data_IF_115480140115
#
_entry.id   IF_115480140115
#
_cell.length_a   1.000
_cell.length_b   1.000
_cell.length_c   1.000
_cell.angle_alpha   90.00
_cell.angle_beta   90.00
_cell.angle_gamma   90.00
#
_symmetry.space_group_name_H-M   'P 1'
#
loop_
_entity.id
_entity.type
_entity.pdbx_description
1 polymer ?
#
# COMPACT_ATOMS: atom_id res chain seq x y z
N UNK A 1 -5.92 -3.87 -23.96
CA UNK A 1 -5.74 -2.64 -24.26
C UNK A 1 -5.96 -1.62 -23.60
N UNK A 2 -7.08 -1.59 -22.99
CA UNK A 2 -7.97 -0.41 -21.76
C UNK A 2 -7.18 -0.77 -20.72
N UNK A 3 -7.09 -1.80 -20.47
CA UNK A 3 -6.60 -2.54 -19.08
C UNK A 3 -4.64 -1.93 -18.93
N UNK A 4 -4.37 -1.92 -19.47
CA UNK A 4 -2.70 -1.16 -20.26
C UNK A 4 -2.65 0.00 -20.22
N UNK A 5 -3.50 0.75 -20.21
CA UNK A 5 -3.97 2.28 -20.53
C UNK A 5 -4.15 2.78 -19.29
N UNK A 6 -5.56 1.90 -18.70
CA UNK A 6 -5.19 2.07 -16.99
C UNK A 6 -4.30 2.09 -15.99
N UNK A 7 -3.23 1.40 -16.46
CA UNK A 7 -2.62 1.06 -15.51
C UNK A 7 -1.34 2.04 -15.55
N UNK A 8 -1.08 2.63 -16.94
CA UNK A 8 -0.20 3.32 -17.41
C UNK A 8 -0.49 5.10 -17.00
N UNK A 9 -1.52 4.94 -16.99
CA UNK A 9 -2.44 6.51 -15.89
C UNK A 9 -2.71 6.35 -14.91
N UNK A 10 -2.58 5.27 -14.62
CA UNK A 10 -2.52 5.52 -12.55
C UNK A 10 -0.41 5.41 -12.45
N UNK A 11 0.24 4.65 -13.16
CA UNK A 11 1.78 5.10 -12.52
C UNK A 11 1.96 6.22 -12.98
N UNK A 12 1.74 7.14 -13.69
CA UNK A 12 2.10 8.53 -14.26
C UNK A 12 1.52 9.36 -13.26
N UNK A 13 0.73 8.99 -12.61
CA UNK A 13 0.42 9.55 -11.30
C UNK A 13 1.80 10.56 -10.57
N UNK A 14 2.63 9.17 -10.12
CA UNK A 14 3.41 9.30 -9.53
C UNK A 14 4.60 10.59 -10.14
N UNK A 15 4.61 10.52 -11.22
CA UNK A 15 5.55 11.63 -12.07
C UNK A 15 5.21 13.27 -11.73
N UNK A 16 3.85 13.41 -11.22
CA UNK A 16 3.31 14.60 -10.92
C UNK A 16 3.54 14.82 -9.86
N UNK A 17 4.19 14.26 -8.84
CA UNK A 17 4.39 14.57 -7.72
C UNK A 17 5.45 13.83 -6.79
N UNK A 18 5.90 13.54 -7.56
CA UNK A 18 7.46 12.55 -7.13
C UNK A 18 8.70 12.60 -8.09
N UNK A 19 9.97 12.27 -7.78
CA UNK A 19 11.01 11.31 -8.95
C UNK A 19 10.87 10.86 -9.47
N UNK A 20 10.13 9.55 -9.09
CA UNK A 20 9.95 8.27 -9.56
C UNK A 20 9.39 8.54 -10.99
N UNK A 21 9.99 7.68 -11.67
CA UNK A 21 9.78 7.98 -13.12
C UNK A 21 9.78 6.18 -13.89
N UNK A 22 8.39 6.04 -14.28
CA UNK A 22 8.26 4.64 -14.70
C UNK A 22 8.61 4.68 -16.09
N UNK A 23 9.30 3.30 -16.52
CA UNK A 23 9.38 3.48 -17.89
C UNK A 23 9.62 1.89 -18.59
N UNK A 24 9.20 1.90 -19.99
CA UNK A 24 9.40 0.71 -20.70
C UNK A 24 10.85 0.02 -20.75
N UNK A 25 11.08 -1.02 -19.85
CA UNK A 25 11.78 -2.03 -19.62
C UNK A 25 12.12 -2.35 -21.24
N UNK A 26 13.61 -1.98 -21.53
CA UNK A 26 14.45 -2.41 -22.45
C UNK A 26 15.86 -3.27 -22.54
N UNK A 27 16.60 -3.07 -21.02
CA UNK A 27 18.00 -3.83 -21.27
C UNK A 27 17.98 -3.81 -19.54
N UNK A 28 17.18 -3.43 -18.44
CA UNK A 28 17.31 -3.37 -17.32
C UNK A 28 16.66 -5.03 -16.94
N UNK A 29 18.04 -5.24 -16.07
CA UNK A 29 18.01 -6.60 -15.31
C UNK A 29 16.51 -6.72 -14.29
N UNK A 30 16.37 -5.41 -13.68
CA UNK A 30 15.56 -5.22 -12.67
C UNK A 30 14.37 -4.69 -12.74
N UNK A 31 13.19 -5.55 -12.98
CA UNK A 31 11.85 -4.38 -13.15
C UNK A 31 10.54 -5.07 -12.78
N UNK A 32 9.80 -4.57 -12.99
CA UNK A 32 8.24 -4.70 -12.53
C UNK A 32 8.09 -5.04 -13.36
N UNK A 33 7.33 -6.52 -13.36
CA UNK A 33 6.24 -7.31 -14.12
C UNK A 33 4.98 -7.16 -13.51
N UNK A 34 3.61 -6.47 -14.17
CA UNK A 34 2.71 -6.44 -14.35
C UNK A 34 2.23 -7.76 -14.52
N UNK A 35 1.23 -8.21 -13.73
CA UNK A 35 0.15 -9.12 -14.82
C UNK A 35 -1.19 -9.75 -13.72
N UNK A 36 -2.06 -10.24 -14.05
CA UNK A 36 -3.02 -10.60 -13.75
C UNK A 36 -3.09 -11.85 -12.75
N UNK A 37 -2.65 -12.06 -11.49
CA UNK A 37 -2.42 -12.99 -10.82
C UNK A 37 -3.98 -12.96 -9.99
N UNK A 38 -3.77 -13.56 -8.77
CA UNK A 38 -4.93 -14.31 -7.78
C UNK A 38 -4.84 -12.73 -6.91
N UNK A 39 -6.10 -11.65 -6.34
CA UNK A 39 -5.88 -10.71 -5.81
C UNK A 39 -4.49 -9.28 -6.45
N UNK A 40 -4.79 -8.68 -5.29
CA UNK A 40 -3.78 -7.21 -5.57
C UNK A 40 -2.74 -7.40 -4.82
N UNK A 41 -1.54 -7.69 -4.99
CA UNK A 41 -0.16 -7.56 -4.39
C UNK A 41 0.90 -7.07 -4.81
N UNK A 42 2.31 -7.16 -4.40
CA UNK A 42 3.69 -6.65 -4.99
C UNK A 42 4.49 -7.19 -3.66
N UNK A 43 5.73 -7.34 -4.28
CA UNK A 43 7.24 -7.71 -3.27
C UNK A 43 7.25 -6.33 -2.70
N UNK A 44 8.04 -6.57 -1.42
CA UNK A 44 8.20 -4.99 -0.91
C UNK A 44 9.74 -4.52 -1.20
N UNK A 45 9.68 -3.35 -1.64
CA UNK A 45 11.27 -2.96 -2.14
C UNK A 45 11.56 -3.72 -3.73
N UNK A 46 13.05 -2.78 -3.94
CA UNK A 46 13.29 -3.52 -5.11
C UNK A 46 13.96 -4.93 -4.83
N UNK A 47 13.03 -6.43 -5.36
CA UNK A 47 13.75 -7.57 -5.75
C UNK A 47 14.89 -7.91 -7.18
N UNK A 48 15.36 -9.21 -6.84
CA UNK A 48 16.23 -9.02 -7.94
C UNK A 48 15.45 -9.82 -9.25
N UNK A 49 15.85 -9.26 -10.56
CA UNK A 49 15.59 -9.70 -11.44
C UNK A 49 13.61 -8.77 -12.23
N UNK A 50 13.39 -10.00 -12.46
CA UNK A 50 11.73 -9.16 -12.82
C UNK A 50 10.65 -9.64 -11.43
N UNK A 51 10.00 -8.51 -11.12
CA UNK A 51 9.64 -9.01 -9.53
C UNK A 51 8.34 -8.44 -10.37
N UNK A 52 7.42 -9.64 -9.64
CA UNK A 52 6.04 -9.92 -9.75
C UNK A 52 5.03 -8.81 -9.04
N UNK A 53 4.37 -7.97 -10.06
CA UNK A 53 2.68 -7.20 -9.27
C UNK A 53 1.73 -7.91 -9.65
N UNK A 54 0.96 -8.28 -8.93
CA UNK A 54 -0.24 -8.90 -9.33
C UNK A 54 -1.59 -7.95 -9.13
N UNK A 55 -1.90 -7.55 -10.64
CA UNK A 55 -3.23 -7.17 -10.51
C UNK A 55 -4.43 -7.74 -11.27
N UNK A 56 -4.86 -8.14 -9.96
CA UNK A 56 -6.24 -9.08 -11.19
C UNK A 56 -7.66 -8.11 -11.86
N UNK A 57 -7.72 -8.53 -12.87
CA UNK A 57 -8.40 -7.85 -14.10
C UNK A 57 -9.82 -7.35 -13.57
N UNK A 58 -10.27 -8.43 -12.86
CA UNK A 58 -11.61 -7.72 -11.75
C UNK A 58 -11.94 -7.57 -10.55
N UNK A 59 -10.97 -7.04 -10.37
CA UNK A 59 -10.80 -6.54 -8.67
C UNK A 59 -9.79 -5.40 -8.46
N UNK A 60 -8.58 -5.48 -8.93
CA UNK A 60 -7.53 -4.30 -9.03
C UNK A 60 -7.46 -3.20 -9.50
N UNK A 61 -7.86 -3.28 -10.61
CA UNK A 61 -7.57 -2.19 -11.74
C UNK A 61 -8.62 -0.78 -11.10
N UNK A 62 -7.54 -0.38 -10.06
CA UNK A 62 -8.34 1.23 -9.45
C UNK A 62 -7.22 1.68 -9.12
N UNK A 63 -7.17 3.22 -9.09
CA UNK A 63 -6.26 3.84 -8.96
C UNK A 63 -5.30 3.57 -7.63
N UNK A 64 -6.13 3.83 -6.70
CA UNK A 64 -6.08 3.46 -5.22
C UNK A 64 -5.09 2.42 -4.92
N UNK A 65 -5.53 1.25 -5.68
CA UNK A 65 -4.81 0.25 -5.94
C UNK A 65 -3.34 -0.24 -6.39
N UNK A 66 -3.74 0.25 -7.86
CA UNK A 66 -2.58 0.45 -8.83
C UNK A 66 -0.92 0.76 -7.69
N UNK A 67 -1.53 2.19 -7.49
CA UNK A 67 -0.60 3.39 -6.25
C UNK A 67 0.10 2.43 -5.15
N UNK A 68 -0.94 1.88 -4.43
CA UNK A 68 -0.56 1.01 -3.23
C UNK A 68 0.53 -0.42 -3.57
N UNK A 69 0.21 -1.17 -4.65
CA UNK A 69 0.56 -1.81 -5.22
C UNK A 69 2.25 -1.71 -5.42
N UNK A 70 2.42 -0.34 -6.34
CA UNK A 70 3.66 0.58 -6.57
C UNK A 70 4.45 0.80 -5.32
N UNK A 71 3.63 1.39 -4.48
CA UNK A 71 4.10 1.43 -3.38
C UNK A 71 4.86 0.67 -2.42
N UNK A 72 4.20 -0.57 -2.19
CA UNK A 72 4.94 -1.80 -1.91
C UNK A 72 6.35 -2.22 -2.65
N UNK A 73 6.01 -2.11 -3.75
CA UNK A 73 7.77 -2.17 -5.15
C UNK A 73 8.94 -1.14 -4.36
N UNK A 74 8.08 0.48 -4.37
CA UNK A 74 9.01 1.36 -3.48
C UNK A 74 9.48 0.84 -2.28
N UNK A 75 8.87 0.01 -1.78
CA UNK A 75 9.55 -0.43 0.42
C UNK A 75 8.81 0.60 1.38
N UNK A 76 7.52 0.70 0.91
CA UNK A 76 6.84 0.89 1.75
C UNK A 76 5.70 -0.09 2.36
N UNK A 77 5.70 -0.53 3.54
CA UNK A 77 4.89 -1.43 4.49
C UNK A 77 3.19 -0.61 4.42
N UNK A 78 2.15 -1.67 4.84
CA UNK A 78 0.90 -0.68 5.19
C UNK A 78 1.07 0.23 6.57
N UNK A 79 0.47 1.03 6.52
CA UNK A 79 0.25 2.00 7.57
C UNK A 79 0.25 1.46 9.03
N UNK A 80 -0.76 0.35 9.08
CA UNK A 80 -1.10 0.41 10.57
C UNK A 80 0.15 -1.21 10.94
N UNK A 81 1.00 -1.58 9.91
CA UNK A 81 1.86 -2.26 10.43
C UNK A 81 3.70 -1.19 11.32
N UNK A 82 3.28 0.09 11.13
CA UNK A 82 4.27 1.12 11.65
C UNK A 82 4.63 0.44 13.01
N UNK A 83 5.73 0.94 13.30
CA UNK A 83 6.82 0.77 14.73
C UNK A 83 5.84 1.59 16.03
N UNK A 84 5.11 2.65 15.52
CA UNK A 84 4.72 3.47 16.65
C UNK A 84 3.06 3.28 16.44
N UNK A 85 2.53 2.25 15.34
CA UNK A 85 1.00 2.25 15.24
C UNK A 85 0.22 1.80 16.39
N UNK A 86 0.51 1.48 17.70
CA UNK A 86 0.03 1.32 18.75
C UNK A 86 -0.47 2.51 19.69
N UNK A 87 0.08 3.91 18.98
CA UNK A 87 0.27 5.17 19.69
C UNK A 87 -1.84 5.54 19.19
N UNK A 88 -1.94 5.30 18.04
CA UNK A 88 -2.82 5.59 17.15
C UNK A 88 -3.86 4.23 16.88
N UNK A 89 -4.01 3.45 16.74
CA UNK A 89 -4.80 2.32 16.76
C UNK A 89 -4.68 0.92 17.73
N UNK A 90 -5.58 0.36 17.72
CA UNK A 90 -5.91 -0.81 18.70
C UNK A 90 -6.14 -1.97 17.60
N UNK A 91 -5.36 -2.74 17.60
CA UNK A 91 -5.77 -3.83 17.01
C UNK A 91 -6.83 -5.47 17.54
N UNK A 92 -7.67 -5.47 17.25
CA UNK A 92 -8.84 -6.70 17.83
C UNK A 92 -8.35 -7.69 17.13
N UNK A 93 -7.46 -8.45 17.59
CA UNK A 93 -7.12 -9.95 16.94
C UNK A 93 -7.99 -10.85 17.52
N UNK A 94 -8.99 -10.68 17.87
CA UNK A 94 -10.00 -11.90 18.18
C UNK A 94 -10.87 -11.55 16.83
N UNK A 95 -11.09 -10.47 16.54
CA UNK A 95 -12.18 -10.38 14.81
C UNK A 95 -11.13 -10.80 13.98
N UNK A 96 -9.90 -11.03 13.87
CA UNK A 96 -9.32 -11.30 12.91
C UNK A 96 -9.30 -12.68 12.28
N UNK A 97 -9.27 -12.91 11.00
CA UNK A 97 -9.53 -14.35 10.33
C UNK A 97 -8.26 -15.39 10.52
N UNK A 98 -8.41 -16.69 10.98
CA UNK A 98 -7.46 -17.67 11.71
C UNK A 98 -6.49 -17.26 10.47
N UNK A 99 -4.91 -17.31 10.32
CA UNK A 99 -4.22 -17.55 9.80
C UNK A 99 -3.63 -15.86 9.00
N UNK A 100 -4.45 -15.15 9.45
CA UNK A 100 -4.38 -13.95 9.03
C UNK A 100 -3.87 -12.78 9.70
N UNK A 101 -3.37 -13.15 11.04
CA UNK A 101 -2.80 -12.31 11.87
C UNK A 101 -1.68 -11.60 11.74
N UNK A 102 -0.44 -12.12 11.00
CA UNK A 102 0.49 -12.12 10.40
C UNK A 102 0.52 -10.67 9.61
N UNK A 103 -0.46 -10.35 9.08
CA UNK A 103 -0.83 -8.61 7.95
C UNK A 103 -1.10 -7.21 8.89
N UNK A 104 -1.13 -7.78 10.58
CA UNK A 104 -1.71 -6.77 11.11
C UNK A 104 -0.36 -6.72 12.29
N UNK A 105 1.35 -7.89 12.23
CA UNK A 105 2.29 -7.55 13.15
C UNK A 105 2.84 -6.23 12.90
N UNK A 106 3.32 -5.63 14.21
CA UNK A 106 4.17 -4.45 13.84
C UNK A 106 5.50 -4.59 13.06
N UNK A 107 5.85 -3.74 11.58
CA UNK A 107 7.22 -4.11 11.10
C UNK A 107 8.26 -2.93 12.07
N UNK A 108 9.53 -3.19 12.00
CA UNK A 108 10.42 -2.07 12.51
C UNK A 108 10.38 -1.23 11.58
N UNK A 109 9.87 -0.09 11.33
CA UNK A 109 9.46 1.21 10.16
C UNK A 109 10.61 1.89 10.16
N UNK A 110 11.19 2.67 9.46
CA UNK A 110 11.29 3.76 8.88
C UNK A 110 10.03 4.90 8.98
N UNK A 111 9.64 5.36 9.58
CA UNK A 111 9.00 6.24 9.87
C UNK A 111 9.42 7.57 8.86
N UNK A 112 10.26 7.83 8.55
CA UNK A 112 10.77 9.02 7.61
C UNK A 112 10.54 10.28 8.34
N UNK A 113 10.29 10.53 9.42
CA UNK A 113 9.87 11.82 10.06
C UNK A 113 8.25 12.21 10.39
N UNK A 114 7.36 11.97 9.16
CA UNK A 114 6.34 11.72 9.29
C UNK A 114 5.12 11.13 10.33
N UNK A 115 4.21 11.83 10.38
CA UNK A 115 3.10 11.25 11.35
C UNK A 115 2.28 10.11 11.22
N UNK A 116 1.84 9.08 11.89
CA UNK A 116 0.83 8.18 11.65
C UNK A 116 -0.41 8.93 10.77
N UNK A 117 -0.55 8.05 9.30
CA UNK A 117 -2.01 9.00 8.29
C UNK A 117 -3.12 7.51 8.39
N UNK A 118 -4.38 8.12 8.77
CA UNK A 118 -5.28 7.08 8.70
C UNK A 118 -6.00 7.47 7.48
N UNK A 119 -5.28 8.86 6.17
CA UNK A 119 -5.97 8.82 5.02
C UNK A 119 -4.65 8.69 3.83
N UNK A 120 -3.93 7.91 4.30
CA UNK A 120 -2.62 7.02 3.76
C UNK A 120 -2.94 5.71 2.84
N UNK A 121 -3.01 5.71 1.56
CA UNK A 121 -3.68 4.65 0.54
C UNK A 121 -3.08 3.28 1.24
N UNK A 122 -1.76 3.13 1.99
CA UNK A 122 -1.09 1.65 2.69
C UNK A 122 -2.04 1.56 3.92
N UNK A 123 -2.70 2.10 4.44
CA UNK A 123 -4.00 2.08 5.48
C UNK A 123 -4.68 1.05 5.30
N UNK A 124 -5.15 -0.02 5.90
CA UNK A 124 -6.20 -0.77 6.15
C UNK A 124 -7.42 -0.76 6.88
N UNK A 125 -8.59 -0.93 5.75
CA UNK A 125 -9.42 -0.42 6.51
C UNK A 125 -10.03 -1.08 7.67
N UNK A 126 -11.57 -0.48 8.47
CA UNK A 126 -11.31 -1.33 9.74
C UNK A 126 -11.75 -2.44 9.95
N UNK A 127 -12.46 -2.91 8.90
CA UNK A 127 -12.93 -4.88 8.63
C UNK A 127 -11.96 -5.20 7.60
N UNK A 128 -10.74 -5.27 7.68
CA UNK A 128 -9.43 -5.78 6.86
C UNK A 128 -9.51 -7.56 7.76
N UNK A 129 -9.93 -8.50 6.39
CA UNK A 129 -9.38 -9.81 7.67
C UNK A 129 -10.56 -10.49 8.88
N UNK A 130 -11.94 -9.62 8.82
CA UNK A 130 -12.72 -9.71 9.83
C UNK A 130 -13.69 -11.36 9.39
N UNK A 131 -13.26 -11.90 10.68
CA UNK A 131 -14.16 -13.19 10.35
C UNK A 131 -15.71 -12.80 11.03
N UNK A 132 -15.99 -12.26 11.30
CA UNK A 132 -17.41 -11.78 12.39
C UNK A 132 -18.17 -10.57 11.90
N UNK A 133 -18.02 -9.93 10.84
CA UNK A 133 -18.15 -8.22 10.35
C UNK A 133 -17.91 -7.44 11.59
N UNK A 134 -17.26 -7.83 12.03
CA UNK A 134 -16.62 -6.58 13.71
C UNK A 134 -15.21 -6.24 12.87
N UNK A 135 -15.44 -5.05 13.57
CA UNK A 135 -14.06 -4.32 13.40
C UNK A 135 -12.75 -5.03 13.56
N UNK A 136 -11.34 -5.26 12.85
CA UNK A 136 -10.27 -5.54 13.02
C UNK A 136 -9.51 -4.51 13.93
N UNK A 137 -9.90 -3.30 13.41
CA UNK A 137 -8.73 -2.00 13.79
C UNK A 137 -9.49 -1.00 14.24
N UNK A 138 -9.82 -0.51 15.02
CA UNK A 138 -10.29 1.00 15.91
C UNK A 138 -9.01 1.81 15.87
N UNK A 139 -9.54 3.15 15.55
CA UNK A 139 -8.46 4.17 15.97
C UNK A 139 -8.57 4.67 17.31
N UNK A 140 -7.50 4.84 18.58
CA UNK A 140 -7.70 5.15 19.67
C UNK A 140 -8.31 6.06 19.98
N UNK A 141 -8.35 7.11 19.69
CA UNK A 141 -8.77 8.34 19.91
C UNK A 141 -10.33 8.79 19.63
N UNK A 142 -10.64 8.36 18.47
CA UNK A 142 -12.02 8.20 17.89
C UNK A 142 -12.40 6.76 17.21
N UNK A 143 -13.05 6.04 18.13
CA UNK A 143 -13.22 4.63 17.22
C UNK A 143 -14.13 4.62 16.21
N UNK A 144 -15.06 6.15 16.15
CA UNK A 144 -16.20 5.83 15.20
C UNK A 144 -15.58 6.65 13.44
N UNK A 145 -14.08 7.02 14.22
CA UNK A 145 -13.33 7.27 12.77
C UNK A 145 -13.46 6.07 11.56
N UNK A 146 -14.00 6.86 10.18
CA UNK A 146 -13.37 5.78 9.10
C UNK A 146 -12.08 6.12 8.23
N UNK A 147 -11.67 5.44 8.34
CA UNK A 147 -10.31 4.96 7.11
C UNK A 147 -9.74 3.82 6.28
N UNK A 148 -9.02 4.14 5.78
CA UNK A 148 -8.75 2.84 4.78
C UNK A 148 -10.17 3.15 3.32
N UNK A 149 -9.98 3.88 3.00
CA UNK A 149 -10.98 4.56 2.36
C UNK A 149 -10.33 5.41 0.73
N UNK A 150 -8.99 5.57 1.05
CA UNK A 150 -8.09 6.38 0.27
C UNK A 150 -8.39 5.90 -1.28
N UNK A 151 -8.53 6.98 -2.12
CA UNK A 151 -8.72 6.94 -3.33
C UNK A 151 -7.67 7.31 -4.34
N UNK A 152 -5.99 7.81 -3.21
CA UNK A 152 -4.69 8.14 -3.74
C UNK A 152 -4.41 8.25 -3.18
N UNK A 153 -2.89 8.36 -3.59
CA UNK A 153 -1.81 8.42 -2.35
C UNK A 153 -2.22 9.98 -1.52
N UNK A 154 -1.93 9.69 -0.02
CA UNK A 154 -2.02 11.04 0.67
C UNK A 154 -0.72 11.58 0.58
N UNK A 155 -0.77 13.21 1.08
CA UNK A 155 0.49 14.00 1.24
C UNK A 155 1.60 13.25 1.88
N UNK A 156 1.23 12.33 2.94
CA UNK A 156 2.64 11.53 3.65
C UNK A 156 2.43 11.07 2.95
N UNK A 157 1.85 9.76 2.00
CA UNK A 157 2.33 8.89 1.24
C UNK A 157 3.69 9.73 -0.04
N UNK A 158 3.40 10.85 -0.74
CA UNK A 158 4.31 11.36 -1.12
C UNK A 158 5.49 11.73 -0.49
N UNK A 159 5.56 12.76 0.65
CA UNK A 159 6.31 13.11 1.06
C UNK A 159 7.50 11.98 1.71
N UNK A 160 6.84 11.17 1.63
CA UNK A 160 7.18 9.85 2.21
C UNK A 160 8.30 8.61 1.39
N UNK A 161 8.00 8.95 -0.14
CA UNK A 161 8.62 8.45 -1.40
C UNK A 161 9.36 9.65 -1.85
N UNK A 162 9.22 10.97 -1.75
CA UNK A 162 10.24 11.89 -1.72
C UNK A 162 11.39 11.95 -1.04
N UNK A 163 10.70 11.97 0.21
CA UNK A 163 12.33 12.03 1.28
C UNK A 163 13.23 10.64 1.05
N UNK A 164 12.43 9.47 1.24
CA UNK A 164 13.06 8.11 0.79
C UNK A 164 14.29 7.95 -0.90
N UNK A 165 13.91 8.55 -1.81
CA UNK A 165 14.39 9.12 -2.82
C UNK A 165 15.13 9.89 -3.13
N UNK A 166 15.12 11.12 -2.25
CA UNK A 166 15.97 12.06 -2.14
C UNK A 166 15.24 13.00 -3.39
N UNK A 167 14.03 12.93 -3.62
CA UNK A 167 13.47 13.94 -4.46
C UNK A 167 13.30 15.07 -3.47
#
# INVERSE_FOLDING_TARGET
KTERNFMIRALLTFHASTCSRFVWRRRQRNYLYFYSGSGCWSYLGRQSRGQLVSLQKNGCLYTDTVQHEVLHALGFHHEQVRSDRDSYVSILYQNIKPGQTHNFMKRKTNNLGTPYDFDSVMHYGKYAFSKNREPTILAKRNPSLNFGTARTMSKNDIARVNKLYQC
#
